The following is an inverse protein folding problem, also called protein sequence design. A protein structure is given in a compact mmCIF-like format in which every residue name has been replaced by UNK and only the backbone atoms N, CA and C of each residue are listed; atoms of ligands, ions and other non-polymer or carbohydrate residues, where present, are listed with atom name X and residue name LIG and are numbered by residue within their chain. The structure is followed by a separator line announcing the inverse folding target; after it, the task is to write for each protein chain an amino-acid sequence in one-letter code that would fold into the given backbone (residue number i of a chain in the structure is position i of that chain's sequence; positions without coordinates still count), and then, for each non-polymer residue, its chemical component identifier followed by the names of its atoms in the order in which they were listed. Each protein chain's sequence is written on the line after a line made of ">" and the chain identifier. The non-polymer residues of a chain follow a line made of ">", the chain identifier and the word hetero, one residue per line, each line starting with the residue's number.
data_IF_494414729138
#
_entry.id   IF_494414729138
#
_cell.length_a   1.000
_cell.length_b   1.000
_cell.length_c   1.000
_cell.angle_alpha   90.00
_cell.angle_beta   90.00
_cell.angle_gamma   90.00
#
_symmetry.space_group_name_H-M   'P 1'
#
loop_
_entity.id
_entity.type
_entity.pdbx_description
1 polymer ?
#
# COMPACT_ATOMS: atom_id res chain seq x y z
N UNK A 1 13.01 13.93 -13.87
CA UNK A 1 12.72 12.26 -14.11
C UNK A 1 11.43 12.60 -14.30
N UNK A 2 11.75 10.80 -14.78
CA UNK A 2 9.93 10.28 -15.44
C UNK A 2 9.43 10.22 -14.26
N UNK A 3 7.82 10.61 -14.85
CA UNK A 3 6.67 10.86 -13.76
C UNK A 3 6.66 9.36 -13.23
N UNK A 4 6.86 8.45 -13.88
CA UNK A 4 6.55 7.23 -13.29
C UNK A 4 7.75 6.17 -12.57
N UNK A 5 8.94 7.02 -12.59
CA UNK A 5 9.87 6.64 -11.75
C UNK A 5 9.66 7.70 -10.22
N UNK A 6 9.24 8.82 -11.02
CA UNK A 6 8.94 9.20 -9.08
C UNK A 6 7.56 8.79 -8.65
N UNK A 7 6.97 8.09 -8.75
CA UNK A 7 6.03 6.98 -8.57
C UNK A 7 5.99 6.23 -8.24
N UNK A 8 6.79 5.22 -8.24
CA UNK A 8 7.64 4.19 -8.16
C UNK A 8 8.86 4.39 -6.46
N UNK A 9 9.36 5.47 -6.96
CA UNK A 9 10.04 6.13 -5.69
C UNK A 9 9.14 6.38 -4.47
N UNK A 10 8.42 7.22 -5.05
CA UNK A 10 7.30 7.27 -3.56
C UNK A 10 6.89 6.11 -3.29
N UNK A 11 5.89 5.33 -3.55
CA UNK A 11 5.79 4.35 -3.61
C UNK A 11 6.53 3.59 -2.60
N UNK A 12 7.45 3.09 -3.03
CA UNK A 12 8.69 2.79 -2.15
C UNK A 12 9.50 2.88 -1.36
N UNK A 13 9.47 4.43 -1.37
CA UNK A 13 9.52 5.10 0.27
C UNK A 13 8.31 5.39 1.29
N UNK A 14 7.19 5.14 1.11
CA UNK A 14 5.95 4.87 1.97
C UNK A 14 6.21 3.47 2.21
N UNK A 15 6.60 2.32 2.47
CA UNK A 15 6.63 0.53 2.36
C UNK A 15 7.48 1.29 3.79
N UNK A 16 8.74 2.12 3.53
CA UNK A 16 10.05 2.08 4.94
C UNK A 16 8.99 2.25 6.52
N UNK A 17 7.65 2.71 6.40
CA UNK A 17 6.51 2.84 7.64
C UNK A 17 5.51 1.98 7.73
N UNK A 18 6.06 0.71 7.18
CA UNK A 18 5.73 -0.50 7.24
C UNK A 18 6.49 -1.65 8.16
N UNK A 19 5.98 -1.81 9.36
CA UNK A 19 6.59 -2.87 10.38
C UNK A 19 5.88 -4.12 10.44
N UNK A 20 6.09 -5.02 10.68
CA UNK A 20 5.67 -6.03 11.30
C UNK A 20 4.61 -6.42 12.29
N UNK A 21 3.79 -7.13 11.91
CA UNK A 21 2.84 -7.33 12.54
C UNK A 21 1.44 -6.27 12.27
N UNK A 22 1.63 -5.27 11.24
CA UNK A 22 0.51 -4.39 10.99
C UNK A 22 -0.49 -4.72 9.91
N UNK A 23 -1.67 -4.18 10.51
CA UNK A 23 -2.55 -4.24 10.07
C UNK A 23 -2.51 -2.60 8.85
N UNK A 24 -2.25 -2.70 7.30
CA UNK A 24 -1.98 -2.14 6.51
C UNK A 24 -3.12 -1.74 5.15
N UNK A 25 -3.93 -0.71 5.08
CA UNK A 25 -4.90 -0.14 4.59
C UNK A 25 -4.19 -0.20 2.56
N UNK A 26 -4.35 -0.18 1.72
CA UNK A 26 -3.80 -1.00 0.72
C UNK A 26 -4.87 0.48 -0.28
N UNK A 27 -4.44 1.72 -0.52
CA UNK A 27 -4.86 2.22 -1.47
C UNK A 27 -5.13 2.40 -2.99
N UNK A 28 -5.39 2.67 -3.77
CA UNK A 28 -5.83 2.12 -5.16
C UNK A 28 -4.88 3.81 -6.29
N UNK A 29 -4.83 2.92 -7.42
CA UNK A 29 -3.99 3.97 -8.17
C UNK A 29 -2.22 3.62 -8.98
N UNK A 30 -2.44 4.25 -9.92
CA UNK A 30 -0.74 4.41 -10.47
C UNK A 30 0.67 4.09 -9.27
N UNK A 31 0.21 5.51 -8.57
CA UNK A 31 1.36 5.33 -7.50
C UNK A 31 1.38 4.27 -6.55
N UNK A 32 0.31 3.77 -5.91
CA UNK A 32 -0.03 2.47 -4.97
C UNK A 32 0.17 1.26 -5.60
N UNK A 33 0.21 1.11 -6.88
CA UNK A 33 0.60 -0.05 -7.42
C UNK A 33 2.13 -0.24 -7.00
N UNK A 34 3.28 0.38 -7.08
CA UNK A 34 4.62 0.28 -6.19
C UNK A 34 4.67 0.22 -5.25
N UNK A 35 3.99 0.61 -4.41
CA UNK A 35 3.65 0.10 -2.55
C UNK A 35 3.45 -1.52 -2.36
N UNK A 36 2.39 -1.53 -3.22
CA UNK A 36 1.77 -3.18 -3.33
C UNK A 36 2.79 -4.05 -3.84
N UNK A 37 3.50 -3.42 -5.10
CA UNK A 37 4.73 -4.45 -5.48
C UNK A 37 6.23 -4.44 -4.56
N UNK A 38 6.30 -3.19 -3.82
CA UNK A 38 7.11 -3.59 -2.73
C UNK A 38 6.79 -4.38 -1.40
N UNK A 39 5.93 -4.02 -0.82
CA UNK A 39 5.65 -4.76 0.44
C UNK A 39 5.01 -6.13 -0.12
N UNK A 40 4.86 -6.59 -1.16
CA UNK A 40 4.91 -7.93 -2.38
C UNK A 40 6.34 -8.27 -1.57
N UNK A 41 7.16 -7.74 -2.31
CA UNK A 41 8.61 -8.09 -2.15
C UNK A 41 9.23 -8.28 -0.75
N UNK A 42 8.45 -7.37 0.19
CA UNK A 42 9.45 -7.19 1.47
C UNK A 42 8.91 -8.68 2.34
N UNK A 43 7.37 -9.05 1.80
CA UNK A 43 6.88 -10.56 2.49
C UNK A 43 7.66 -11.22 2.20
N UNK A 44 7.59 -11.63 0.53
CA UNK A 44 8.86 -12.91 0.10
C UNK A 44 9.98 -13.23 0.77
N UNK A 45 10.69 -11.94 0.60
CA UNK A 45 12.05 -12.02 0.62
C UNK A 45 12.65 -11.67 2.13
N UNK A 46 11.95 -10.81 2.95
CA UNK A 46 11.97 -10.13 4.00
C UNK A 46 11.54 -10.91 5.14
N UNK A 47 10.36 -11.91 4.89
CA UNK A 47 9.82 -11.96 5.85
C UNK A 47 8.74 -11.14 6.77
N UNK A 48 8.12 -9.95 5.97
CA UNK A 48 7.82 -8.81 6.64
C UNK A 48 6.36 -9.56 6.76
N UNK A 49 5.69 -9.99 8.24
CA UNK A 49 4.14 -10.13 8.29
C UNK A 49 3.25 -9.02 8.32
N UNK A 50 2.24 -9.03 7.63
CA UNK A 50 1.17 -7.94 7.56
C UNK A 50 -0.17 -8.86 7.35
N UNK A 51 -1.24 -7.66 7.44
CA UNK A 51 -2.03 -8.30 6.72
C UNK A 51 -2.71 -6.68 5.78
N UNK A 52 -2.95 -6.94 4.86
CA UNK A 52 -3.86 -5.87 3.92
C UNK A 52 -5.50 -5.77 3.67
N UNK A 53 -5.59 -4.67 3.42
CA UNK A 53 -6.88 -3.97 3.17
C UNK A 53 -7.41 -3.66 2.21
N UNK A 54 -7.59 -4.44 0.86
CA UNK A 54 -7.75 -3.25 0.03
C UNK A 54 -8.77 -2.35 -0.27
N UNK A 55 -8.50 -1.22 -0.89
CA UNK A 55 -9.78 -0.26 -1.03
C UNK A 55 -10.42 -0.45 -2.67
N UNK A 56 -10.00 -1.34 -3.71
CA UNK A 56 -10.60 -1.96 -5.03
C UNK A 56 -10.14 -3.29 -5.17
N UNK A 57 -10.78 -3.85 -5.99
CA UNK A 57 -10.64 -5.33 -6.70
C UNK A 57 -9.47 -5.09 -7.85
N UNK A 58 -8.88 -3.76 -8.12
CA UNK A 58 -7.76 -4.56 -8.83
C UNK A 58 -6.66 -4.20 -7.58
N UNK A 59 -6.61 -3.67 -6.52
CA UNK A 59 -5.96 -3.62 -5.86
C UNK A 59 -5.01 -4.72 -4.78
N UNK A 60 -6.82 -5.63 -4.50
CA UNK A 60 -7.24 -6.59 -4.17
C UNK A 60 -5.99 -7.88 -5.33
N UNK A 61 -6.79 -8.06 -6.23
CA UNK A 61 -6.00 -8.87 -7.03
C UNK A 61 -4.38 -8.73 -7.28
N UNK A 62 -3.93 -7.24 -7.50
CA UNK A 62 -2.60 -7.37 -7.69
C UNK A 62 -1.87 -7.84 -5.85
N UNK A 63 -2.35 -7.26 -4.86
CA UNK A 63 -1.89 -7.76 -3.25
C UNK A 63 -1.85 -9.70 -3.32
N UNK A 64 -3.01 -9.85 -3.58
CA UNK A 64 -3.04 -11.19 -4.03
C UNK A 64 -1.96 -11.93 -4.64
N UNK A 65 -1.77 -11.80 -6.09
CA UNK A 65 -0.79 -11.96 -6.68
C UNK A 65 0.45 -11.91 -6.04
N UNK A 66 1.13 -10.45 -4.84
CA UNK A 66 2.53 -10.45 -4.77
C UNK A 66 2.47 -11.25 -3.52
N UNK A 67 0.98 -11.95 -3.29
CA UNK A 67 1.17 -12.94 -1.99
C UNK A 67 1.11 -12.19 -0.90
N UNK A 68 0.44 -11.35 -0.55
CA UNK A 68 0.14 -10.61 0.64
C UNK A 68 -0.83 -10.92 1.03
N UNK A 69 -1.14 -11.25 2.65
CA UNK A 69 -2.38 -11.73 3.02
C UNK A 69 -3.00 -11.03 3.07
N UNK A 70 -4.86 -11.12 2.86
CA UNK A 70 -5.94 -10.06 3.10
C UNK A 70 -6.43 -10.75 4.13
N UNK A 71 -7.33 -9.14 4.66
CA UNK A 71 -8.45 -9.55 5.10
C UNK A 71 -9.69 -8.51 5.05
N UNK A 72 -11.10 -8.64 4.94
CA UNK A 72 -12.19 -7.46 5.35
C UNK A 72 -11.51 -6.54 6.99
N UNK A 73 -12.12 -5.55 6.27
CA UNK A 73 -11.64 -4.39 7.87
C UNK A 73 -12.92 -4.65 8.51
N UNK A 74 -13.93 -5.16 8.70
CA UNK A 74 -14.88 -5.96 9.19
C UNK A 74 -14.32 -6.74 10.41
N UNK A 75 -13.20 -7.66 9.75
CA UNK A 75 -13.24 -8.69 10.05
C UNK A 75 -11.54 -8.15 11.59
N UNK A 76 -11.27 -7.38 11.23
CA UNK A 76 -9.87 -5.80 11.98
C UNK A 76 -10.60 -5.47 13.05
N UNK A 77 -9.83 -5.26 14.42
CA UNK A 77 -9.61 -4.18 14.98
C UNK A 77 -9.31 -2.48 14.89
N UNK A 78 -8.53 -2.35 13.61
CA UNK A 78 -8.56 -1.48 13.10
C UNK A 78 -7.54 -1.53 12.43
N UNK A 79 -7.02 -0.35 11.22
CA UNK A 79 -5.32 -0.64 10.56
C UNK A 79 -4.64 0.27 11.55
N UNK A 80 -3.52 0.32 11.35
CA UNK A 80 -2.22 0.61 11.96
C UNK A 80 -1.41 2.23 10.94
N UNK A 81 -1.79 1.60 9.23
CA UNK A 81 -1.55 2.82 8.93
C UNK A 81 -2.45 2.46 7.33
N UNK A 82 -2.71 3.63 6.88
CA UNK A 82 -3.11 3.80 5.38
C UNK A 82 -2.40 4.06 3.82
N UNK A 83 -1.90 4.16 3.14
CA UNK A 83 -1.50 4.06 1.97
C UNK A 83 -1.99 3.95 1.09
N UNK A 84 -2.80 5.49 0.51
CA UNK A 84 -3.09 5.82 -0.86
C UNK A 84 -2.36 7.19 -1.72
N UNK A 85 -2.77 6.92 -3.21
CA UNK A 85 -2.68 8.05 -4.03
C UNK A 85 -3.60 9.24 -3.68
N UNK A 86 -3.37 10.35 -4.07
CA UNK A 86 -4.55 11.66 -4.33
C UNK A 86 -4.04 12.30 -5.59
N UNK A 87 -5.17 12.88 -6.33
CA UNK A 87 -5.08 13.82 -7.57
C UNK A 87 -4.94 14.84 -7.58
N UNK A 88 -5.28 15.49 -6.32
CA UNK A 88 -4.71 16.70 -5.96
C UNK A 88 -4.06 17.26 -4.51
N UNK A 89 -3.23 17.66 -4.11
CA UNK A 89 -3.05 18.44 -2.63
C UNK A 89 -2.64 19.87 -2.21
N UNK A 90 -3.10 20.21 -1.41
CA UNK A 90 -3.07 21.45 -1.50
C UNK A 90 -1.98 21.56 -0.11
N UNK A 91 -1.45 23.08 0.50
CA UNK A 91 -0.09 23.05 1.50
C UNK A 91 -0.78 23.07 2.60
N UNK A 92 -1.97 22.60 2.97
CA UNK A 92 -2.79 22.11 4.85
C UNK A 92 -2.54 20.82 3.90
N UNK A 93 -2.57 20.29 3.73
CA UNK A 93 -2.50 18.40 2.90
C UNK A 93 -4.17 18.38 3.31
N UNK A 94 -5.30 19.32 2.48
CA UNK A 94 -6.47 18.49 2.19
C UNK A 94 -6.16 17.79 1.38
N UNK A 95 -7.32 16.96 0.24
CA UNK A 95 -6.47 15.66 -0.86
C UNK A 95 -8.15 15.97 -1.37
N UNK A 96 -8.01 15.63 -3.07
CA UNK A 96 -8.68 15.16 -3.77
C UNK A 96 -8.98 13.99 -4.32
#
# INVERSE_FOLDING_TARGET
>A
MDVEALKAEAGRAACKYVEHGMNVGLGTGSTVKYTILELGRRVKEEGLEIIGVPTSIATEALATEVGIPLASLDDLNGLDIVIDGTDEFDPEFSLI
#
